data_IF_513132119844
#
_entry.id   IF_513132119844
#
_cell.length_a   1.000
_cell.length_b   1.000
_cell.length_c   1.000
_cell.angle_alpha   90.00
_cell.angle_beta   90.00
_cell.angle_gamma   90.00
#
_symmetry.space_group_name_H-M   'P 1'
#
loop_
_entity.id
_entity.type
_entity.pdbx_description
1 polymer ?
#
# COMPACT_ATOMS: atom_id res chain seq x y z
N UNK A 1 -5.25 -28.32 -0.29
CA UNK A 1 -3.76 -28.98 0.01
C UNK A 1 -3.22 -29.22 1.30
N UNK A 2 -2.71 -30.27 1.37
CA UNK A 2 -2.39 -31.31 3.04
C UNK A 2 -1.31 -30.19 3.72
N UNK A 3 -0.26 -29.95 2.45
CA UNK A 3 0.80 -28.81 3.05
C UNK A 3 0.53 -27.61 3.09
N UNK A 4 -0.69 -26.95 3.31
CA UNK A 4 -0.84 -25.69 3.50
C UNK A 4 -0.78 -25.71 5.44
N UNK A 5 1.08 -24.90 5.50
CA UNK A 5 0.85 -24.92 7.15
C UNK A 5 0.08 -24.13 8.05
N UNK A 6 -0.76 -23.59 7.48
CA UNK A 6 -2.28 -22.75 8.54
C UNK A 6 -3.28 -22.61 7.78
N UNK A 7 -4.48 -22.83 8.82
CA UNK A 7 -5.31 -22.25 8.34
C UNK A 7 -5.83 -20.99 8.87
N UNK A 8 -7.05 -20.17 8.28
CA UNK A 8 -7.07 -18.72 9.14
C UNK A 8 -7.45 -18.72 10.15
N UNK A 9 -8.22 -19.54 10.94
CA UNK A 9 -8.47 -19.53 12.30
C UNK A 9 -7.08 -19.57 13.41
N UNK A 10 -6.19 -20.45 12.31
CA UNK A 10 -4.65 -20.77 14.00
C UNK A 10 -4.11 -19.30 12.96
N UNK A 11 -4.17 -19.01 12.21
CA UNK A 11 -3.32 -17.97 11.95
C UNK A 11 -3.92 -16.81 13.09
N UNK A 12 -5.06 -16.64 12.93
CA UNK A 12 -5.67 -15.40 13.64
C UNK A 12 -5.72 -15.84 15.36
N UNK A 13 -5.41 -17.02 15.81
CA UNK A 13 -5.16 -17.26 16.97
C UNK A 13 -3.89 -17.04 17.37
N UNK A 14 -2.80 -17.19 16.70
CA UNK A 14 -1.66 -17.06 16.76
C UNK A 14 -0.94 -15.71 16.95
N UNK A 15 -1.47 -15.03 15.87
CA UNK A 15 -1.43 -13.63 16.55
C UNK A 15 -1.93 -12.88 17.77
N UNK A 16 -3.14 -13.35 18.00
CA UNK A 16 -3.58 -12.90 19.73
C UNK A 16 -2.56 -13.53 20.81
N UNK A 17 -2.34 -14.53 20.69
CA UNK A 17 -1.20 -15.38 21.19
C UNK A 17 0.47 -14.48 21.23
N UNK A 18 0.65 -14.26 20.08
CA UNK A 18 1.25 -13.14 19.85
C UNK A 18 1.41 -12.16 20.50
N UNK A 19 0.43 -11.05 20.54
CA UNK A 19 0.76 -9.79 20.95
C UNK A 19 0.07 -9.90 22.26
N UNK A 20 -0.52 -11.25 22.85
CA UNK A 20 -0.51 -11.32 24.51
C UNK A 20 0.89 -11.22 25.32
N UNK A 21 1.88 -12.12 24.52
CA UNK A 21 3.58 -12.64 24.61
C UNK A 21 4.25 -11.37 24.47
N UNK A 22 4.02 -10.59 23.61
CA UNK A 22 4.23 -9.15 23.26
C UNK A 22 4.38 -8.22 24.83
N UNK A 23 3.09 -8.43 25.29
CA UNK A 23 2.27 -7.71 26.09
C UNK A 23 3.42 -7.92 27.38
N UNK A 24 3.51 -8.98 28.01
CA UNK A 24 3.80 -9.92 28.66
C UNK A 24 5.32 -9.45 28.86
N UNK A 25 6.18 -9.80 27.97
CA UNK A 25 7.69 -9.87 28.16
C UNK A 25 8.41 -8.63 27.47
N UNK A 26 7.41 -7.65 26.26
CA UNK A 26 7.93 -6.29 26.12
C UNK A 26 8.15 -6.67 24.51
N UNK A 27 8.66 -7.79 23.92
CA UNK A 27 9.43 -8.49 23.29
C UNK A 27 8.23 -9.35 22.51
N UNK A 28 8.48 -9.82 21.31
CA UNK A 28 7.96 -10.89 20.19
C UNK A 28 9.14 -11.83 20.49
N UNK A 29 10.60 -11.41 20.97
CA UNK A 29 11.43 -12.66 20.60
C UNK A 29 11.00 -13.76 21.78
N UNK A 30 11.29 -15.31 21.58
CA UNK A 30 10.71 -16.04 22.58
C UNK A 30 9.59 -16.28 22.10
N UNK A 31 8.69 -15.84 21.96
CA UNK A 31 7.50 -16.58 21.55
C UNK A 31 7.69 -18.22 20.08
N UNK A 32 6.86 -18.49 20.00
CA UNK A 32 6.74 -20.16 18.79
C UNK A 32 7.02 -19.87 17.74
N UNK A 33 8.41 -20.35 17.06
CA UNK A 33 8.62 -20.44 15.76
C UNK A 33 9.98 -20.16 15.90
N UNK A 34 10.97 -20.02 14.95
CA UNK A 34 12.00 -20.05 14.97
C UNK A 34 12.94 -18.42 14.45
N UNK A 35 13.21 -17.84 15.33
CA UNK A 35 14.17 -16.75 15.08
C UNK A 35 14.54 -16.41 13.86
N UNK A 36 14.09 -15.26 13.19
CA UNK A 36 14.74 -14.86 12.00
C UNK A 36 15.33 -13.30 11.72
N UNK A 37 16.58 -13.41 11.41
CA UNK A 37 17.16 -12.14 11.21
C UNK A 37 15.85 -11.09 10.16
N UNK A 38 16.52 -10.23 10.97
CA UNK A 38 14.70 -8.93 10.07
C UNK A 38 15.54 -8.76 8.25
N UNK A 39 16.59 -9.03 7.89
CA UNK A 39 16.83 -8.57 6.28
C UNK A 39 16.08 -10.15 5.66
N UNK A 40 16.30 -11.05 6.15
CA UNK A 40 15.86 -12.35 5.86
C UNK A 40 14.44 -12.62 5.87
N UNK A 41 14.02 -12.15 6.88
CA UNK A 41 12.25 -11.93 6.97
C UNK A 41 11.70 -11.46 5.58
N UNK A 42 12.56 -10.35 4.74
CA UNK A 42 11.87 -9.85 3.74
C UNK A 42 12.28 -11.04 2.74
N UNK A 43 12.94 -11.96 2.64
CA UNK A 43 13.56 -12.92 2.02
C UNK A 43 12.87 -14.08 1.72
N UNK A 44 12.00 -14.31 3.01
CA UNK A 44 10.85 -15.50 3.29
C UNK A 44 10.26 -16.01 1.61
N UNK A 45 10.35 -17.11 1.64
CA UNK A 45 9.37 -17.64 0.24
C UNK A 45 7.77 -17.44 0.29
N UNK A 46 7.39 -15.93 0.19
CA UNK A 46 6.12 -16.46 0.84
C UNK A 46 4.99 -15.15 -0.52
N UNK A 47 3.98 -15.57 -0.41
CA UNK A 47 3.15 -14.76 -2.06
C UNK A 47 3.17 -13.50 -1.85
N UNK A 48 2.60 -12.95 -0.54
CA UNK A 48 2.49 -11.90 -0.36
C UNK A 48 3.10 -11.41 1.18
N UNK A 49 4.27 -9.98 0.17
CA UNK A 49 5.10 -9.83 1.58
C UNK A 49 4.65 -7.81 1.47
N UNK A 50 4.04 -7.88 3.07
CA UNK A 50 4.04 -6.03 3.55
C UNK A 50 4.47 -6.09 4.45
N UNK A 51 5.98 -4.61 3.44
CA UNK A 51 6.85 -4.04 4.37
C UNK A 51 5.73 -3.10 4.70
N UNK A 52 5.60 -2.63 5.90
CA UNK A 52 4.61 -2.09 7.14
C UNK A 52 5.78 -1.15 7.94
N UNK A 53 6.68 -1.28 8.20
CA UNK A 53 7.43 -0.57 9.60
C UNK A 53 8.24 0.61 9.34
N UNK A 54 9.34 0.08 7.74
CA UNK A 54 10.24 1.24 7.63
C UNK A 54 10.54 1.81 6.62
N UNK A 55 11.06 2.81 6.25
CA UNK A 55 11.09 3.54 4.28
C UNK A 55 12.35 2.79 4.91
N UNK A 56 12.75 2.69 2.95
CA UNK A 56 14.05 2.23 2.69
C UNK A 56 14.37 0.71 3.27
N UNK A 57 13.31 -0.03 2.83
CA UNK A 57 13.88 -1.50 3.42
C UNK A 57 13.98 -3.16 2.74
N UNK A 58 13.18 -2.45 1.28
CA UNK A 58 14.35 -3.24 -0.14
C UNK A 58 14.77 -2.13 -1.08
N UNK A 59 15.98 -2.72 -0.85
CA UNK A 59 17.11 -1.38 -1.81
C UNK A 59 17.48 -2.27 -2.64
N UNK A 60 18.67 -2.00 -3.33
CA UNK A 60 19.51 -2.71 -4.62
C UNK A 60 20.16 -3.93 -4.09
N UNK A 61 20.25 -3.89 -2.75
CA UNK A 61 20.84 -5.09 -2.23
C UNK A 61 20.04 -6.21 -1.66
N UNK A 62 18.73 -6.21 -1.54
CA UNK A 62 18.14 -7.21 -1.57
C UNK A 62 17.04 -7.19 -2.51
N UNK A 63 16.70 -6.65 -3.07
CA UNK A 63 15.26 -6.72 -4.45
C UNK A 63 15.75 -7.57 -5.29
N UNK A 64 16.72 -8.29 -5.61
CA UNK A 64 16.94 -9.23 -5.96
C UNK A 64 16.64 -10.96 -5.17
N UNK A 65 16.63 -10.78 -4.60
CA UNK A 65 16.42 -11.83 -3.22
C UNK A 65 14.84 -12.14 -2.87
N UNK A 66 14.14 -11.12 -3.19
CA UNK A 66 12.40 -11.29 -2.91
C UNK A 66 11.92 -12.36 -3.36
N UNK A 67 11.35 -13.20 -2.62
CA UNK A 67 10.82 -14.45 -3.29
C UNK A 67 8.95 -14.02 -3.15
N UNK A 68 8.33 -13.47 -3.22
CA UNK A 68 7.05 -12.34 -2.92
C UNK A 68 6.30 -12.51 -4.38
N UNK A 69 5.78 -13.03 -4.85
CA UNK A 69 5.04 -12.99 -6.07
C UNK A 69 4.07 -11.07 -5.53
N UNK A 70 3.65 -10.37 -4.60
CA UNK A 70 3.32 -9.43 -4.51
C UNK A 70 4.09 -8.84 -3.50
N UNK A 71 3.73 -7.53 -3.52
CA UNK A 71 4.69 -6.34 -1.86
C UNK A 71 3.74 -5.65 -2.38
N UNK A 72 3.20 -5.21 -1.00
CA UNK A 72 1.76 -4.33 -0.99
C UNK A 72 2.70 -3.21 0.54
N UNK A 73 2.65 -2.00 -0.41
CA UNK A 73 3.67 -1.30 0.56
C UNK A 73 2.76 -0.49 1.68
N UNK A 74 2.83 -1.18 3.07
CA UNK A 74 2.06 -0.49 4.00
C UNK A 74 2.50 0.57 4.46
N UNK A 75 4.31 0.75 4.77
CA UNK A 75 5.07 1.50 4.94
C UNK A 75 4.80 3.00 3.53
N UNK A 76 5.30 4.02 4.33
CA UNK A 76 5.48 5.10 3.24
C UNK A 76 7.23 4.47 2.66
N UNK A 77 7.33 4.46 1.42
CA UNK A 77 8.63 4.43 0.29
C UNK A 77 9.03 3.68 1.28
N UNK A 78 8.93 2.29 1.70
CA UNK A 78 9.43 0.91 2.02
C UNK A 78 10.50 0.70 0.66
N UNK A 79 10.45 0.68 -0.26
CA UNK A 79 11.33 0.45 -1.71
C UNK A 79 11.85 1.54 -1.97
N UNK A 80 13.16 1.32 -2.26
CA UNK A 80 13.90 2.15 -2.90
C UNK A 80 13.33 2.45 -4.61
N UNK A 81 13.68 3.78 -4.93
CA UNK A 81 13.53 3.78 -6.90
C UNK A 81 14.22 2.79 -7.48
N UNK A 82 15.41 2.61 -7.39
CA UNK A 82 16.44 1.41 -7.95
C UNK A 82 15.68 -0.36 -7.67
N UNK A 83 15.22 -0.71 -6.68
CA UNK A 83 14.81 -1.36 -5.82
C UNK A 83 13.44 -1.98 -7.18
N UNK A 84 12.81 -0.97 -7.18
CA UNK A 84 11.20 -0.84 -8.07
C UNK A 84 11.25 -1.04 -8.91
N UNK A 85 12.29 -0.87 -10.08
CA UNK A 85 12.88 -1.06 -10.86
C UNK A 85 13.43 -2.82 -10.90
N UNK A 86 14.23 -2.98 -10.28
CA UNK A 86 14.55 -4.82 -9.72
C UNK A 86 13.54 -5.45 -9.90
N UNK A 87 12.61 -5.11 -8.97
CA UNK A 87 11.48 -6.04 -8.69
C UNK A 87 10.23 -6.04 -9.94
N UNK A 88 10.17 -5.17 -10.35
CA UNK A 88 9.47 -4.68 -11.90
C UNK A 88 9.87 -5.99 -13.35
N UNK A 89 11.53 -5.93 -12.87
CA UNK A 89 12.12 -6.56 -14.02
C UNK A 89 12.11 -8.15 -13.76
N UNK A 90 11.67 -8.26 -12.65
CA UNK A 90 11.87 -9.68 -12.06
C UNK A 90 10.05 -10.07 -12.39
N UNK A 91 9.09 -9.34 -12.77
CA UNK A 91 7.73 -9.72 -12.46
C UNK A 91 7.22 -9.70 -11.61
N UNK A 92 7.51 -9.29 -10.64
CA UNK A 92 7.00 -8.75 -9.18
C UNK A 92 6.13 -7.80 -8.96
N UNK A 93 4.74 -7.79 -8.72
CA UNK A 93 3.38 -7.13 -8.60
C UNK A 93 3.87 -6.00 -7.43
N UNK A 94 3.67 -4.91 -7.50
CA UNK A 94 4.42 -3.95 -6.38
C UNK A 94 2.72 -2.82 -6.40
N UNK A 95 2.01 -3.04 -5.45
CA UNK A 95 0.87 -2.56 -4.85
C UNK A 95 1.86 -1.06 -4.26
N UNK A 96 2.14 0.22 -4.42
CA UNK A 96 3.01 1.27 -3.98
C UNK A 96 1.67 2.12 -3.05
N UNK A 97 2.67 2.35 -2.24
CA UNK A 97 2.39 2.92 -0.40
C UNK A 97 1.10 3.70 -0.76
N UNK A 98 1.41 4.88 -2.15
CA UNK A 98 0.44 6.14 -2.30
C UNK A 98 -0.78 5.21 -2.32
N UNK A 99 -0.97 4.07 -3.03
CA UNK A 99 -2.45 3.36 -2.83
C UNK A 99 -2.27 2.34 -1.70
N UNK A 100 -1.17 1.57 -1.62
CA UNK A 100 -1.91 0.32 -0.43
C UNK A 100 -2.37 0.96 1.27
N UNK A 101 -1.47 2.39 1.62
CA UNK A 101 -1.34 2.42 2.81
C UNK A 101 -2.69 3.59 2.54
N UNK A 102 -2.93 4.09 1.59
CA UNK A 102 -4.95 5.04 1.53
C UNK A 102 -5.59 5.18 2.34
N UNK A 103 -5.67 3.99 2.94
CA UNK A 103 -6.94 3.75 4.22
C UNK A 103 -6.81 4.47 4.95
N UNK A 104 -5.97 4.49 5.85
CA UNK A 104 -4.95 5.54 7.01
C UNK A 104 -6.09 7.16 6.26
N UNK A 105 -5.71 7.76 5.75
CA UNK A 105 -5.66 9.28 4.98
C UNK A 105 -7.56 9.32 4.71
N UNK A 106 -7.83 7.75 4.23
CA UNK A 106 -9.29 8.00 3.70
C UNK A 106 -10.19 8.09 5.17
N UNK A 107 -9.79 7.24 6.01
CA UNK A 107 -10.85 7.22 7.24
C UNK A 107 -10.27 8.76 7.89
N UNK A 108 -9.17 9.45 8.05
CA UNK A 108 -8.89 10.61 8.41
C UNK A 108 -9.96 11.96 7.68
N UNK A 109 -10.34 11.40 6.79
CA UNK A 109 -11.40 12.40 5.75
C UNK A 109 -12.44 12.29 6.44
N UNK A 110 -13.23 11.08 6.43
CA UNK A 110 -13.91 10.33 7.06
C UNK A 110 -14.40 10.75 8.59
N UNK A 111 -13.42 10.97 9.39
CA UNK A 111 -13.52 11.76 10.85
C UNK A 111 -13.87 13.33 10.58
N UNK A 112 -13.47 13.96 9.49
CA UNK A 112 -13.23 15.29 9.72
C UNK A 112 -14.84 15.47 9.11
N UNK A 113 -15.27 14.86 7.65
CA UNK A 113 -16.74 15.14 7.40
C UNK A 113 -18.00 14.53 8.27
N UNK A 114 -17.58 13.75 9.35
CA UNK A 114 -18.81 13.59 10.19
C UNK A 114 -18.75 14.61 11.53
N UNK A 115 -17.46 15.44 11.59
CA UNK A 115 -16.94 16.22 12.26
C UNK A 115 -17.76 17.42 11.80
N UNK A 116 -17.88 17.89 10.71
CA UNK A 116 -18.20 18.75 10.29
C UNK A 116 -19.75 19.19 10.05
N UNK A 117 -20.27 17.50 10.05
CA UNK A 117 -21.62 17.46 10.29
C UNK A 117 -22.30 17.40 11.26
N UNK A 118 -21.26 17.27 12.75
CA UNK A 118 -21.78 16.87 13.50
C UNK A 118 -22.49 15.11 13.73
N UNK A 119 -22.72 14.34 12.71
CA UNK A 119 -23.10 13.69 12.64
C UNK A 119 -22.31 12.14 12.34
N UNK A 120 -22.22 11.23 13.18
CA UNK A 120 -21.71 10.20 13.38
C UNK A 120 -21.84 9.10 12.86
N UNK A 121 -20.69 8.17 11.85
CA UNK A 121 -21.07 6.61 11.30
C UNK A 121 -20.83 5.66 12.26
N UNK A 122 -21.44 4.20 12.04
CA UNK A 122 -21.52 3.25 12.23
C UNK A 122 -19.58 3.29 12.41
N UNK A 123 -19.28 1.87 13.14
CA UNK A 123 -18.08 1.15 12.29
C UNK A 123 -18.18 0.84 11.16
N UNK A 124 -19.37 -0.15 10.67
CA UNK A 124 -19.36 -0.58 9.81
C UNK A 124 -19.75 0.15 8.43
N UNK A 125 -20.41 1.39 8.98
CA UNK A 125 -20.36 2.17 7.40
C UNK A 125 -19.51 3.07 7.37
N UNK A 126 -18.38 2.99 8.26
CA UNK A 126 -16.90 3.38 7.76
C UNK A 126 -16.60 2.80 6.88
N UNK A 127 -16.30 1.11 7.44
CA UNK A 127 -15.95 -0.03 7.16
C UNK A 127 -16.27 -0.16 5.14
N UNK A 128 -17.41 -0.38 5.23
CA UNK A 128 -17.94 -0.36 4.27
C UNK A 128 -17.86 0.58 2.70
N UNK A 129 -17.92 2.36 3.46
CA UNK A 129 -17.27 3.33 2.70
C UNK A 129 -15.80 3.17 2.30
N UNK A 130 -15.02 2.91 3.44
CA UNK A 130 -13.79 2.80 2.87
C UNK A 130 -13.25 2.09 2.01
N UNK A 131 -13.87 0.45 2.47
CA UNK A 131 -13.90 -0.82 1.40
C UNK A 131 -14.17 -0.24 0.01
N UNK A 132 -15.20 0.35 -0.29
CA UNK A 132 -16.00 1.08 -1.64
C UNK A 132 -14.14 1.82 -2.52
N UNK A 133 -14.72 2.88 -1.39
CA UNK A 133 -12.50 3.61 -1.74
C UNK A 133 -11.72 3.05 -2.33
N UNK A 134 -11.36 2.37 -1.76
CA UNK A 134 -9.97 1.24 -1.63
C UNK A 134 -10.35 1.09 -3.17
N UNK A 135 -10.78 -0.21 -3.41
CA UNK A 135 -10.87 -0.48 -4.66
C UNK A 135 -11.14 -0.12 -5.71
N UNK A 136 -12.43 1.13 -5.57
CA UNK A 136 -12.19 1.96 -6.50
C UNK A 136 -11.16 2.51 -6.75
N UNK A 137 -10.38 2.72 -6.21
CA UNK A 137 -8.82 3.44 -6.45
C UNK A 137 -8.17 2.38 -6.65
N UNK A 138 -7.99 1.16 -6.54
CA UNK A 138 -6.88 -0.11 -7.09
C UNK A 138 -7.78 -0.63 -8.18
N UNK A 139 -8.56 -0.18 -8.68
CA UNK A 139 -8.91 -0.46 -10.01
C UNK A 139 -8.54 0.42 -11.41
N UNK A 140 -9.39 1.58 -11.13
CA UNK A 140 -8.53 2.64 -11.96
C UNK A 140 -6.86 2.69 -11.71
N UNK A 141 -6.32 2.25 -10.65
CA UNK A 141 -4.63 2.52 -11.03
C UNK A 141 -4.14 1.20 -11.70
N UNK A 142 -4.87 0.19 -11.63
CA UNK A 142 -4.58 -0.99 -12.51
C UNK A 142 -5.16 -0.80 -13.87
N UNK A 143 -6.26 -0.53 -13.91
CA UNK A 143 -6.44 -0.16 -15.31
C UNK A 143 -5.69 0.61 -16.62
N UNK A 144 -4.69 1.53 -15.56
CA UNK A 144 -3.71 2.87 -16.05
C UNK A 144 -3.21 1.84 -16.07
N UNK A 145 -2.72 0.98 -15.53
CA UNK A 145 -0.79 0.43 -15.41
C UNK A 145 -1.09 -0.54 -16.60
N UNK A 146 -2.81 -1.36 -17.05
CA UNK A 146 -2.39 -2.30 -17.79
C UNK A 146 -2.63 -2.04 -19.28
N UNK A 147 -3.30 -0.30 -19.32
CA UNK A 147 -3.95 -0.01 -20.90
C UNK A 147 -2.33 1.26 -21.01
N UNK A 148 -1.55 1.09 -20.22
CA UNK A 148 -0.54 2.07 -20.59
C UNK A 148 1.05 1.72 -20.75
N UNK A 149 1.30 0.48 -19.88
CA UNK A 149 1.79 -0.92 -20.02
C UNK A 149 2.83 -0.38 -19.20
N UNK A 150 2.61 0.37 -18.10
CA UNK A 150 3.10 1.33 -17.27
C UNK A 150 3.44 0.41 -15.43
N UNK A 151 4.43 0.65 -14.60
CA UNK A 151 4.69 0.14 -13.07
C UNK A 151 3.16 0.22 -12.41
N UNK A 152 2.59 -0.52 -11.93
CA UNK A 152 1.54 0.34 -10.45
C UNK A 152 1.80 1.94 -9.73
N UNK A 153 3.30 2.07 -9.46
CA UNK A 153 3.26 3.00 -8.97
C UNK A 153 3.18 4.46 -9.72
N UNK A 154 3.95 4.33 -10.97
CA UNK A 154 3.32 5.09 -12.47
C UNK A 154 2.41 5.39 -12.43
N UNK A 155 1.69 4.68 -12.87
CA UNK A 155 -0.21 4.18 -13.02
C UNK A 155 -0.38 5.01 -11.57
N UNK A 156 -0.31 5.12 -10.67
CA UNK A 156 -0.79 6.04 -9.27
C UNK A 156 -0.26 7.35 -9.69
N UNK A 157 0.72 7.41 -9.75
CA UNK A 157 1.02 8.83 -9.90
C UNK A 157 0.54 9.73 -11.47
N UNK A 158 0.07 9.07 -12.33
CA UNK A 158 -0.56 8.99 -13.55
C UNK A 158 -2.22 9.75 -12.96
N UNK A 159 -2.38 8.46 -12.29
CA UNK A 159 -3.94 8.84 -11.82
C UNK A 159 -3.73 10.42 -10.60
N UNK A 160 -3.10 9.94 -9.55
CA UNK A 160 -3.27 11.47 -9.11
C UNK A 160 -3.33 12.77 -9.81
N UNK A 161 -2.44 12.65 -10.31
CA UNK A 161 -1.41 14.38 -11.34
C UNK A 161 -2.90 14.45 -12.03
N UNK A 162 -3.68 13.40 -13.01
CA UNK A 162 -4.24 13.35 -13.63
C UNK A 162 -5.61 14.51 -12.98
N UNK A 163 -6.10 13.61 -11.97
CA UNK A 163 -7.04 14.39 -10.56
C UNK A 163 -6.63 15.60 -10.64
N UNK A 164 -5.43 15.95 -9.88
CA UNK A 164 -5.17 17.40 -9.60
C UNK A 164 -5.26 18.57 -10.19
N UNK A 165 -4.85 18.17 -11.58
CA UNK A 165 -4.59 18.93 -12.66
C UNK A 165 -6.12 18.95 -13.78
N UNK A 166 -6.93 18.37 -13.25
CA UNK A 166 -8.56 18.33 -13.69
C UNK A 166 -9.22 19.14 -12.57
N UNK A 167 -8.86 18.59 -11.38
CA UNK A 167 -9.31 19.98 -10.25
C UNK A 167 -8.48 21.42 -10.38
N UNK A 168 -7.70 21.64 -10.89
CA UNK A 168 -7.27 23.14 -10.75
C UNK A 168 -7.81 23.69 -12.43
N UNK A 169 -7.97 23.20 -13.32
CA UNK A 169 -8.41 23.45 -14.75
C UNK A 169 -9.96 24.03 -14.51
N UNK A 170 -10.79 23.24 -13.57
CA UNK A 170 -12.13 23.81 -13.17
C UNK A 170 -11.84 24.73 -12.26
N UNK A 171 -11.30 25.01 -11.31
CA UNK A 171 -11.40 26.27 -10.33
C UNK A 171 -10.29 27.34 -11.11
N UNK A 172 -9.94 27.37 -12.38
CA UNK A 172 -9.32 28.15 -13.16
C UNK A 172 -7.75 28.58 -13.00
N UNK A 173 -7.08 27.55 -11.92
CA UNK A 173 -5.57 28.08 -11.58
C UNK A 173 -4.82 27.65 -12.73
N UNK A 174 -5.31 26.58 -13.92
CA UNK A 174 -4.25 27.14 -15.08
C UNK A 174 -4.96 27.50 -15.66
N UNK A 175 -4.20 28.82 -16.03
CA UNK A 175 -4.59 29.62 -16.91
C UNK A 175 -4.71 28.95 -18.71
N UNK A 176 -5.47 28.93 -19.57
CA UNK A 176 -4.77 28.77 -20.50
C UNK A 176 -3.51 29.48 -21.22
N UNK A 177 -2.56 29.46 -21.68
CA UNK A 177 -1.84 30.11 -22.69
C UNK A 177 -2.37 31.07 -23.18
N UNK A 178 -1.98 32.55 -22.64
CA UNK A 178 -2.53 33.18 -23.96
C UNK A 178 -2.17 33.32 -25.12
N UNK A 179 -2.70 33.51 -26.22
CA UNK A 179 -2.20 33.17 -27.69
C UNK A 179 -1.51 34.44 -27.82
N UNK A 180 -0.55 34.69 -27.86
CA UNK A 180 0.10 35.78 -28.03
C UNK A 180 -0.50 36.69 -29.52
N UNK A 181 -0.99 37.33 -30.07
CA UNK A 181 -0.81 37.53 -31.67
C UNK A 181 0.27 37.54 -32.22
N UNK A 182 0.74 36.75 -33.42
CA UNK A 182 1.53 36.77 -33.73
C UNK A 182 1.83 38.52 -34.59
N UNK A 183 2.67 39.36 -34.26
CA UNK A 183 2.95 40.29 -34.82
C UNK A 183 3.52 40.19 -35.85
#
# INVERSE_FOLDING_TARGET
DADAPWSYEQMADDVAALQEHKRQTGSVAGFAGSPVDSRELLELPVDVLVPAALENQITEANAHRIRARIVAEAANGPTTPAADAILAERGVFVIPDILANAGGVTVSYFEWVQNLSSFYWTASEVETRLEAMMVRAFDEVYRTHQSRGVKMRDAAYLVAVRRLAEAMKVRGWLSRPVAHPAS
#
